data_IF_092887760061
#
_entry.id   IF_092887760061
#
_cell.length_a   1.000
_cell.length_b   1.000
_cell.length_c   1.000
_cell.angle_alpha   90.00
_cell.angle_beta   90.00
_cell.angle_gamma   90.00
#
_symmetry.space_group_name_H-M   'P 1'
#
loop_
_entity.id
_entity.type
_entity.pdbx_description
1 polymer ?
#
# COMPACT_ATOMS: atom_id res chain seq x y z
N UNK A 1 17.79 1.57 13.20
CA UNK A 1 18.61 1.65 12.40
C UNK A 1 16.90 2.00 11.37
N UNK A 2 16.54 2.90 10.95
CA UNK A 2 15.54 3.91 10.45
C UNK A 2 14.25 3.31 9.79
N UNK A 3 13.15 3.23 10.42
CA UNK A 3 12.15 2.13 9.80
C UNK A 3 11.48 3.28 8.49
N UNK A 4 12.25 2.77 7.60
CA UNK A 4 11.60 4.41 6.56
C UNK A 4 10.91 3.54 5.50
N UNK A 5 10.03 2.33 5.56
CA UNK A 5 9.69 1.72 5.00
C UNK A 5 8.21 1.86 5.57
N UNK A 6 7.87 1.82 7.02
CA UNK A 6 6.20 1.79 7.33
C UNK A 6 5.32 2.74 7.25
N UNK A 7 4.19 2.01 6.40
CA UNK A 7 3.20 2.89 6.17
C UNK A 7 2.06 2.18 6.84
N UNK A 8 0.61 2.67 6.47
CA UNK A 8 -0.59 2.56 6.83
C UNK A 8 -1.70 2.89 5.70
N UNK A 9 -1.80 1.58 5.16
CA UNK A 9 -3.05 1.64 4.22
C UNK A 9 -4.41 1.35 4.44
N UNK A 10 -5.00 2.72 4.10
CA UNK A 10 -6.60 3.21 4.61
C UNK A 10 -7.38 2.85 3.29
N UNK A 11 -8.38 2.01 3.04
CA UNK A 11 -8.79 1.21 2.52
C UNK A 11 -10.94 1.28 3.21
N UNK A 12 -11.39 2.87 2.99
CA UNK A 12 -12.76 2.45 3.59
C UNK A 12 -12.36 3.09 4.58
N UNK A 13 -12.80 2.24 5.60
CA UNK A 13 -12.60 2.64 6.97
C UNK A 13 -11.81 1.42 7.80
N UNK A 14 -11.45 0.96 6.83
CA UNK A 14 -10.21 0.01 7.81
C UNK A 14 -8.41 0.47 7.39
N UNK A 15 -7.79 0.44 8.38
CA UNK A 15 -6.29 0.40 8.32
C UNK A 15 -5.62 -0.58 8.68
N UNK A 16 -4.85 -0.86 7.50
CA UNK A 16 -3.69 -1.90 7.64
C UNK A 16 -2.43 -1.47 7.40
N UNK A 17 -1.58 -1.32 9.14
CA UNK A 17 -0.46 -1.21 9.36
C UNK A 17 0.34 -2.27 8.36
N UNK A 18 1.49 -1.85 7.16
CA UNK A 18 2.50 -2.47 6.66
C UNK A 18 4.17 -1.74 6.18
N UNK A 19 4.43 -2.64 5.43
CA UNK A 19 5.57 -2.02 4.64
C UNK A 19 5.80 -1.76 3.29
N UNK A 20 6.08 -1.06 3.23
CA UNK A 20 6.86 -0.36 1.32
C UNK A 20 8.20 -0.90 1.31
N UNK A 21 7.85 -1.95 0.19
CA UNK A 21 9.26 -3.09 0.34
C UNK A 21 9.79 -2.38 -1.00
N UNK A 22 9.02 -2.19 -2.17
CA UNK A 22 10.03 -1.89 -3.29
C UNK A 22 8.95 -0.46 -3.78
N UNK A 23 9.51 0.35 -4.74
CA UNK A 23 8.98 1.27 -5.72
C UNK A 23 9.50 0.23 -6.90
N UNK A 24 8.43 -0.08 -8.07
CA UNK A 24 8.48 -0.89 -8.99
C UNK A 24 7.89 0.14 -10.16
N UNK A 25 8.95 0.18 -10.81
CA UNK A 25 9.45 0.99 -12.37
C UNK A 25 8.75 2.68 -11.70
N UNK A 26 8.81 3.43 -13.56
CA UNK A 26 9.38 4.67 -13.14
C UNK A 26 7.64 4.98 -13.30
N UNK A 27 6.30 4.37 -13.28
CA UNK A 27 5.03 4.71 -13.13
C UNK A 27 4.35 4.29 -12.00
N UNK A 28 5.12 4.95 -10.74
CA UNK A 28 4.44 5.28 -9.47
C UNK A 28 3.99 3.58 -8.99
N UNK A 29 3.82 2.46 -9.27
CA UNK A 29 3.96 1.47 -8.95
C UNK A 29 4.52 1.31 -7.92
N UNK A 30 4.29 0.45 -6.70
CA UNK A 30 4.75 0.13 -5.70
C UNK A 30 4.52 -1.34 -4.79
N UNK A 31 5.22 -2.25 -4.32
CA UNK A 31 4.79 -3.14 -3.38
C UNK A 31 4.78 -2.91 -2.34
N UNK A 32 3.65 -3.07 -1.69
CA UNK A 32 3.29 -3.03 -0.09
C UNK A 32 3.06 -4.36 0.53
N UNK A 33 3.38 -5.06 1.70
CA UNK A 33 3.65 -5.72 2.50
C UNK A 33 2.26 -4.95 3.51
N UNK A 34 1.27 -5.87 3.55
CA UNK A 34 0.33 -5.57 4.68
C UNK A 34 0.56 -6.45 5.84
N UNK A 35 0.25 -5.63 6.68
CA UNK A 35 0.21 -6.79 8.29
C UNK A 35 -1.39 -6.41 8.91
N UNK A 36 -2.03 -7.82 8.56
CA UNK A 36 -3.28 -8.17 8.91
C UNK A 36 -4.27 -8.90 7.78
N UNK A 37 -5.71 -9.10 7.76
CA UNK A 37 -6.50 -9.65 7.17
C UNK A 37 -6.85 -8.53 6.11
N UNK A 38 -5.55 -9.06 4.77
CA UNK A 38 -5.99 -7.99 3.87
C UNK A 38 -6.50 -8.42 2.32
N UNK A 39 -6.87 -9.80 2.94
CA UNK A 39 -8.19 -10.71 2.04
C UNK A 39 -9.02 -10.35 0.97
N UNK A 40 -9.64 -9.12 1.47
CA UNK A 40 -10.54 -8.49 1.47
C UNK A 40 -10.34 -7.39 0.23
N UNK A 41 -8.77 -6.96 0.43
CA UNK A 41 -8.60 -6.08 -1.35
C UNK A 41 -8.51 -7.07 -2.51
N UNK A 42 -8.98 -6.49 -3.23
CA UNK A 42 -9.17 -6.93 -4.20
C UNK A 42 -8.32 -6.07 -5.47
N UNK A 43 -7.76 -6.47 -6.64
CA UNK A 43 -7.80 -5.42 -8.10
C UNK A 43 -9.28 -4.60 -8.63
N UNK A 44 -8.17 -3.23 -8.32
CA UNK A 44 -9.15 -2.10 -8.26
C UNK A 44 -9.41 -1.36 -7.14
N UNK A 45 -9.28 -2.30 -5.98
CA UNK A 45 -9.90 -0.94 -4.70
C UNK A 45 -8.52 0.36 -4.54
N UNK A 46 -9.43 0.55 -4.18
CA UNK A 46 -9.04 2.42 -4.10
C UNK A 46 -8.67 2.90 -2.41
N UNK A 47 -7.37 3.11 -2.51
CA UNK A 47 -7.26 3.59 -0.52
C UNK A 47 -6.27 4.70 -0.40
N UNK A 48 -6.09 5.34 0.63
CA UNK A 48 -4.60 6.00 0.81
C UNK A 48 -3.66 5.17 1.81
N UNK A 49 -2.49 5.67 1.15
CA UNK A 49 -1.58 5.36 1.71
C UNK A 49 -0.79 6.46 2.31
N UNK A 50 -0.71 6.44 4.15
CA UNK A 50 -0.21 7.48 4.98
C UNK A 50 1.29 6.60 5.48
N UNK A 51 2.26 7.38 5.20
CA UNK A 51 3.68 7.07 5.08
C UNK A 51 4.27 7.46 6.82
N UNK A 52 5.01 7.63 7.32
CA UNK A 52 5.04 7.69 8.71
C UNK A 52 5.83 9.29 9.00
N UNK A 53 5.33 9.69 7.81
CA UNK A 53 5.86 10.98 8.23
C UNK A 53 4.38 12.35 7.50
N UNK A 54 3.71 11.30 8.07
CA UNK A 54 2.36 11.95 7.66
C UNK A 54 1.93 12.21 6.05
N UNK A 55 2.90 11.53 5.28
CA UNK A 55 2.39 11.86 3.98
C UNK A 55 1.33 11.21 3.51
N UNK A 56 0.21 11.25 2.82
CA UNK A 56 -0.68 10.77 2.65
C UNK A 56 -0.90 10.47 0.95
N UNK A 57 -1.49 9.51 0.37
CA UNK A 57 -0.88 9.42 -1.33
C UNK A 57 -2.16 8.41 -1.70
N UNK A 58 -3.23 8.94 -2.48
CA UNK A 58 -3.77 7.97 -3.10
C UNK A 58 -3.72 7.06 -4.19
N UNK A 59 -4.06 5.53 -3.46
CA UNK A 59 -3.00 4.52 -3.95
C UNK A 59 -4.11 3.36 -4.86
N UNK A 60 -4.61 2.63 -5.41
CA UNK A 60 -5.18 1.64 -6.29
C UNK A 60 -4.18 -0.04 -6.57
N UNK A 61 -5.10 -0.65 -5.30
CA UNK A 61 -4.46 -1.88 -6.00
C UNK A 61 -4.65 -2.57 -7.23
N UNK A 62 -3.25 -3.39 -7.85
CA UNK A 62 -3.45 -3.27 -8.88
C UNK A 62 -2.67 -5.06 -9.39
N UNK A 63 -2.29 -5.52 -7.97
CA UNK A 63 -2.45 -6.87 -8.57
C UNK A 63 -2.06 -7.68 -6.62
N UNK A 64 -2.36 -9.12 -6.88
CA UNK A 64 -2.24 -10.03 -5.15
C UNK A 64 -0.97 -10.44 -5.71
N UNK A 65 -0.09 -10.56 -5.09
CA UNK A 65 1.45 -10.94 -4.94
C UNK A 65 1.16 -12.30 -4.04
N UNK A 66 1.82 -13.23 -4.36
CA UNK A 66 1.68 -14.81 -3.84
C UNK A 66 2.17 -14.56 -2.15
N UNK A 67 2.83 -13.40 -1.70
CA UNK A 67 3.11 -13.60 -0.17
C UNK A 67 1.88 -12.87 0.39
N UNK A 68 1.32 -14.12 1.12
CA UNK A 68 0.24 -13.78 2.18
C UNK A 68 -0.94 -12.53 2.24
N UNK A 69 0.43 -10.90 2.01
CA UNK A 69 -0.40 -9.84 2.23
C UNK A 69 0.49 -9.22 1.61
N UNK A 70 1.16 -9.41 -0.11
CA UNK A 70 1.78 -8.53 -0.28
C UNK A 70 0.78 -8.07 -1.84
N UNK A 71 0.70 -6.69 -1.96
CA UNK A 71 -0.17 -6.14 -2.66
C UNK A 71 1.03 -4.85 -3.25
N UNK A 72 0.78 -5.08 -4.94
CA UNK A 72 1.30 -4.39 -5.92
C UNK A 72 0.55 -3.18 -6.32
N UNK A 73 0.09 -1.98 -5.48
CA UNK A 73 -0.28 -0.79 -5.69
C UNK A 73 0.06 0.41 -6.78
N UNK A 74 -0.46 0.83 -7.36
CA UNK A 74 -0.32 2.58 -8.36
C UNK A 74 -0.71 3.40 -7.06
N UNK A 75 0.38 4.36 -7.63
CA UNK A 75 0.13 5.83 -7.07
C UNK A 75 -0.71 6.08 -7.98
N UNK A 76 -1.97 6.79 -7.49
CA UNK A 76 -3.27 7.88 -8.23
C UNK A 76 -2.66 9.29 -8.08
N UNK A 77 -2.19 9.85 -6.83
CA UNK A 77 -1.63 11.50 -6.60
C UNK A 77 -1.48 11.12 -5.49
N UNK A 78 -1.43 12.58 -4.83
CA UNK A 78 -1.53 13.33 -3.37
C UNK A 78 -3.14 12.78 -2.86
N UNK A 79 -3.15 12.71 -1.60
CA UNK A 79 -4.30 12.37 -1.09
C UNK A 79 -4.78 13.40 -0.44
#
# INVERSE_FOLDING_TARGET
MAEYGTVVAHFGEAAFPGRLEALEGGRGMMRVSLSGDSSALTEGSEGVLEMHDGGRFRVTVTERLPGENELRMKLLGKG
#
